data_IF_301556838309
#
_entry.id   IF_301556838309
#
_cell.length_a   1.000
_cell.length_b   1.000
_cell.length_c   1.000
_cell.angle_alpha   90.00
_cell.angle_beta   90.00
_cell.angle_gamma   90.00
#
_symmetry.space_group_name_H-M   'P 1'
#
loop_
_entity.id
_entity.type
_entity.pdbx_description
1 polymer ?
#
# COMPACT_ATOMS: atom_id res chain seq x y z
N UNK A 1 27.95 -49.94 8.69
CA UNK A 1 28.24 -48.89 9.80
C UNK A 1 27.06 -47.76 10.06
N UNK A 2 25.74 -48.50 10.74
CA UNK A 2 24.95 -47.08 10.78
C UNK A 2 25.62 -46.22 11.89
N UNK A 3 25.04 -44.47 11.59
CA UNK A 3 24.61 -43.66 12.41
C UNK A 3 23.70 -42.93 12.15
N UNK A 4 22.47 -43.18 12.57
CA UNK A 4 21.22 -42.51 12.75
C UNK A 4 21.70 -40.84 12.89
N UNK A 5 20.37 -40.15 12.62
CA UNK A 5 19.51 -39.65 13.41
C UNK A 5 19.82 -37.91 14.01
N UNK A 6 19.58 -36.64 13.19
CA UNK A 6 18.78 -36.27 14.33
C UNK A 6 18.21 -35.16 13.92
N UNK A 7 16.30 -35.40 14.15
CA UNK A 7 15.18 -34.17 13.72
C UNK A 7 15.19 -33.71 15.26
N UNK A 8 15.40 -32.51 15.21
CA UNK A 8 14.69 -31.30 16.31
C UNK A 8 13.73 -30.27 15.93
N UNK A 9 12.68 -31.23 16.33
CA UNK A 9 11.29 -30.02 16.79
C UNK A 9 11.68 -29.60 18.36
N UNK A 10 11.65 -28.30 18.79
CA UNK A 10 11.66 -27.50 19.87
C UNK A 10 11.09 -26.86 19.73
N UNK A 11 9.87 -26.28 19.59
CA UNK A 11 9.15 -24.99 20.27
C UNK A 11 9.70 -24.90 22.00
N UNK A 12 9.77 -23.60 22.07
CA UNK A 12 10.01 -23.15 23.75
C UNK A 12 10.20 -21.79 23.43
N UNK A 13 8.65 -20.83 23.87
CA UNK A 13 8.49 -19.54 24.68
C UNK A 13 9.81 -18.74 25.27
N UNK A 14 10.14 -17.20 24.70
CA UNK A 14 10.20 -16.54 25.84
C UNK A 14 9.43 -15.34 25.23
N UNK A 15 8.23 -14.63 26.53
CA UNK A 15 7.32 -13.80 26.43
C UNK A 15 7.35 -13.88 28.02
N UNK A 16 8.12 -12.77 28.56
CA UNK A 16 7.85 -12.07 29.72
C UNK A 16 9.81 -11.47 30.49
N UNK A 17 9.38 -9.91 30.14
CA UNK A 17 10.30 -9.05 30.43
C UNK A 17 9.91 -8.03 29.96
N UNK A 18 8.82 -6.83 30.82
CA UNK A 18 8.54 -5.33 30.79
C UNK A 18 7.24 -4.47 30.74
N UNK A 19 6.75 -4.89 31.62
CA UNK A 19 5.58 -4.10 31.86
C UNK A 19 5.34 -3.87 33.50
N UNK A 20 6.11 -3.35 33.89
CA UNK A 20 6.25 -2.71 35.29
C UNK A 20 6.84 -1.74 35.52
N UNK A 21 7.14 -0.66 35.07
CA UNK A 21 7.50 0.59 35.07
C UNK A 21 6.32 2.42 34.53
N UNK A 22 5.48 1.70 35.48
CA UNK A 22 4.37 3.20 35.29
C UNK A 22 4.09 3.03 37.26
N UNK A 23 5.12 3.36 37.73
CA UNK A 23 4.74 3.10 39.12
C UNK A 23 4.29 4.63 39.53
N UNK A 24 2.86 4.49 39.69
CA UNK A 24 2.29 5.79 40.64
C UNK A 24 3.49 6.67 41.06
N UNK A 25 3.17 7.99 41.11
CA UNK A 25 3.68 9.12 41.95
C UNK A 25 2.49 9.01 43.03
N UNK A 26 3.32 8.04 44.68
CA UNK A 26 2.96 8.03 45.54
C UNK A 26 3.49 9.87 46.37
N UNK A 27 2.09 10.90 46.77
CA UNK A 27 2.29 11.84 47.65
C UNK A 27 2.18 11.35 48.70
N UNK A 28 3.03 11.07 49.67
CA UNK A 28 2.84 10.73 51.12
C UNK A 28 2.59 12.28 51.62
N UNK A 29 1.61 12.20 52.25
CA UNK A 29 1.41 12.56 53.84
C UNK A 29 0.38 12.13 54.69
N UNK A 30 0.82 11.81 56.00
CA UNK A 30 0.30 10.85 56.35
C UNK A 30 -1.40 11.23 57.41
N UNK A 31 -0.98 10.27 58.65
CA UNK A 31 -1.48 9.77 59.68
C UNK A 31 -3.39 9.03 59.56
N UNK A 32 -3.12 8.09 60.72
CA UNK A 32 -4.43 7.86 61.50
C UNK A 32 -4.92 6.03 61.47
N UNK A 33 -4.68 5.64 61.73
CA UNK A 33 -4.97 3.84 62.43
C UNK A 33 -6.25 3.77 62.74
N UNK A 34 -6.96 2.68 61.77
CA UNK A 34 -8.23 2.36 62.16
C UNK A 34 -8.99 1.76 60.66
N UNK A 35 -8.97 0.72 60.79
CA UNK A 35 -9.60 -0.13 59.92
C UNK A 35 -10.74 -0.31 59.00
N UNK A 36 -10.38 -0.67 57.96
CA UNK A 36 -11.92 -1.55 57.39
C UNK A 36 -11.52 -2.35 55.91
N UNK A 37 -11.92 -3.60 55.89
CA UNK A 37 -12.57 -4.16 54.68
C UNK A 37 -11.48 -4.92 53.54
N UNK A 38 -11.44 -6.18 53.91
CA UNK A 38 -11.22 -7.18 52.80
C UNK A 38 -11.60 -7.32 51.69
N UNK A 39 -11.14 -7.08 50.91
CA UNK A 39 -11.52 -7.32 49.08
C UNK A 39 -10.98 -8.02 48.16
N UNK A 40 -11.21 -9.90 48.61
CA UNK A 40 -10.96 -10.40 47.84
C UNK A 40 -10.61 -10.21 46.35
N UNK A 41 -9.69 -10.35 45.75
CA UNK A 41 -9.50 -10.81 44.14
C UNK A 41 -9.04 -11.69 43.59
N UNK A 42 -10.08 -12.68 43.15
CA UNK A 42 -9.77 -13.73 42.80
C UNK A 42 -8.95 -14.05 41.49
N UNK A 43 -7.95 -14.42 41.34
CA UNK A 43 -7.19 -14.34 40.57
C UNK A 43 -7.80 -15.33 39.31
N UNK A 44 -8.30 -14.54 38.79
CA UNK A 44 -8.62 -15.78 36.93
C UNK A 44 -7.22 -15.92 36.29
N UNK A 45 -6.63 -15.99 36.22
CA UNK A 45 -5.47 -17.05 35.34
C UNK A 45 -5.84 -17.47 34.16
N UNK A 46 -5.77 -16.40 32.98
CA UNK A 46 -6.38 -16.77 31.95
C UNK A 46 -4.79 -16.99 31.01
N UNK A 47 -5.44 -18.28 30.63
CA UNK A 47 -4.40 -19.32 30.00
C UNK A 47 -3.59 -18.70 29.38
N UNK A 48 -2.17 -18.57 29.12
CA UNK A 48 -1.33 -18.93 27.74
C UNK A 48 -2.08 -19.63 26.50
N UNK A 49 -3.23 -19.02 25.70
CA UNK A 49 -2.87 -19.61 24.83
C UNK A 49 -2.26 -18.14 23.58
N UNK A 50 -1.42 -18.54 23.06
CA UNK A 50 -1.17 -17.39 21.76
C UNK A 50 -2.15 -17.00 20.96
N UNK A 51 -2.77 -16.08 21.61
CA UNK A 51 -4.00 -15.00 20.97
C UNK A 51 -3.11 -14.10 19.73
N UNK A 52 -2.89 -14.44 18.52
CA UNK A 52 -2.94 -13.84 17.39
C UNK A 52 -4.30 -13.07 17.72
N UNK A 53 -3.55 -11.95 17.56
CA UNK A 53 -4.70 -10.59 17.33
C UNK A 53 -6.04 -10.73 16.53
N UNK A 54 -6.97 -11.03 17.49
CA UNK A 54 -7.93 -11.84 16.46
C UNK A 54 -8.87 -10.89 15.59
N UNK A 55 -8.32 -9.85 15.40
CA UNK A 55 -9.09 -8.74 14.30
C UNK A 55 -8.42 -7.90 13.30
N UNK A 56 -6.47 -8.49 13.21
CA UNK A 56 -5.78 -7.62 11.80
C UNK A 56 -6.13 -8.73 10.18
N UNK A 57 -6.68 -8.01 9.70
CA UNK A 57 -6.61 -8.71 8.25
C UNK A 57 -5.21 -8.88 7.64
N UNK A 58 -5.72 -9.86 6.88
CA UNK A 58 -4.55 -10.50 6.30
C UNK A 58 -3.52 -9.64 5.10
N UNK A 59 -2.29 -9.69 4.60
CA UNK A 59 -1.79 -8.03 3.70
C UNK A 59 -2.73 -8.48 2.82
N UNK A 60 -3.27 -9.55 2.01
CA UNK A 60 -4.50 -9.37 0.83
C UNK A 60 -5.31 -8.28 1.16
N UNK A 61 -5.98 -8.47 2.19
CA UNK A 61 -7.18 -7.47 2.62
C UNK A 61 -6.80 -6.36 2.97
N UNK A 62 -5.79 -5.89 3.21
CA UNK A 62 -4.72 -4.83 4.02
C UNK A 62 -4.61 -4.40 2.30
N UNK A 63 -4.29 -5.48 1.41
CA UNK A 63 -3.69 -3.98 0.46
C UNK A 63 -4.54 -4.07 -0.51
N UNK A 64 -5.68 -4.38 -0.55
CA UNK A 64 -6.56 -4.17 -1.48
C UNK A 64 -7.41 -2.96 -1.18
N UNK A 65 -7.45 -2.66 0.56
CA UNK A 65 -7.86 -1.51 0.68
C UNK A 65 -7.49 -0.29 0.36
N UNK A 66 -6.12 -0.25 0.28
CA UNK A 66 -5.53 0.85 -0.23
C UNK A 66 -5.46 0.78 -1.74
N UNK A 67 -5.98 -0.03 -2.66
CA UNK A 67 -6.17 0.12 -4.02
C UNK A 67 -7.33 0.92 -4.34
N UNK A 68 -7.23 1.31 -5.83
CA UNK A 68 -8.81 1.94 -6.31
C UNK A 68 -8.62 0.78 -8.10
N UNK A 69 -9.87 0.97 -8.22
CA UNK A 69 -10.29 0.23 -9.63
C UNK A 69 -10.07 1.20 -10.86
N UNK A 70 -9.55 1.15 -11.58
CA UNK A 70 -9.55 1.96 -13.03
C UNK A 70 -9.87 1.26 -14.33
N UNK A 71 -10.28 2.18 -15.35
CA UNK A 71 -10.54 1.30 -17.01
C UNK A 71 -9.48 0.95 -17.22
N UNK A 72 -9.46 0.04 -18.44
CA UNK A 72 -8.80 -0.16 -19.09
C UNK A 72 -7.83 0.10 -20.09
N UNK A 73 -6.61 0.79 -20.02
CA UNK A 73 -5.79 1.56 -20.92
C UNK A 73 -6.55 1.84 -22.56
N UNK A 74 -7.09 0.06 -22.99
CA UNK A 74 -7.63 0.07 -24.21
C UNK A 74 -8.92 -0.69 -24.07
N UNK A 75 -10.12 -0.24 -24.72
CA UNK A 75 -10.87 -0.51 -24.52
C UNK A 75 -11.32 -1.84 -24.36
N UNK A 76 -10.53 -2.80 -25.44
CA UNK A 76 -10.55 -4.24 -24.66
C UNK A 76 -10.10 -5.31 -23.51
N UNK A 77 -9.33 -4.10 -23.13
CA UNK A 77 -8.29 -4.67 -21.96
C UNK A 77 -8.87 -5.01 -20.54
N UNK A 78 -8.11 -5.90 -20.12
CA UNK A 78 -8.31 -6.14 -18.39
C UNK A 78 -9.10 -4.58 -17.64
N UNK A 79 -9.49 -4.32 -16.78
CA UNK A 79 -9.63 -3.14 -15.47
C UNK A 79 -8.35 -3.50 -15.00
N UNK A 80 -7.88 -1.95 -14.38
CA UNK A 80 -6.79 -2.43 -13.64
C UNK A 80 -7.35 -1.89 -11.85
N UNK A 81 -6.30 -2.66 -11.45
CA UNK A 81 -6.57 -2.35 -9.89
C UNK A 81 -4.61 -2.13 -9.40
N UNK A 82 -4.71 -1.21 -8.88
CA UNK A 82 -4.01 0.11 -8.90
C UNK A 82 -3.19 0.22 -7.06
N UNK A 83 -2.41 0.33 -6.93
CA UNK A 83 -2.36 1.25 -5.63
C UNK A 83 -2.72 2.32 -6.05
N UNK A 84 -2.90 3.08 -4.74
CA UNK A 84 -3.99 4.27 -4.12
C UNK A 84 -2.82 5.25 -3.97
N UNK A 85 -1.86 4.90 -3.73
CA UNK A 85 -0.63 5.66 -3.40
C UNK A 85 0.75 5.16 -4.15
N UNK A 86 1.84 5.43 -3.62
CA UNK A 86 3.03 4.53 -3.86
C UNK A 86 3.33 3.74 -2.56
N UNK A 87 4.12 2.94 -2.84
CA UNK A 87 4.47 1.96 -1.83
C UNK A 87 4.98 2.44 -0.82
N UNK A 88 4.49 2.47 0.70
CA UNK A 88 4.63 2.43 2.12
C UNK A 88 5.61 2.02 2.82
N UNK A 89 6.49 2.51 3.45
CA UNK A 89 7.44 1.85 4.07
C UNK A 89 7.05 1.16 5.10
N UNK A 90 5.72 1.15 5.41
CA UNK A 90 4.83 0.10 6.26
C UNK A 90 4.25 -1.31 5.51
N UNK A 91 4.66 -0.85 4.20
CA UNK A 91 3.60 -1.87 3.22
C UNK A 91 5.39 -2.87 2.72
N UNK A 92 6.19 -1.94 2.52
CA UNK A 92 7.36 -2.72 2.20
C UNK A 92 8.48 -3.42 3.37
N UNK A 93 8.25 -2.95 4.22
CA UNK A 93 9.36 -3.21 5.51
C UNK A 93 8.16 -3.97 6.61
N UNK A 94 7.12 -4.23 6.92
CA UNK A 94 6.55 -4.73 7.24
C UNK A 94 6.08 -3.51 9.07
N UNK A 95 5.37 -4.11 10.10
CA UNK A 95 4.96 -3.37 10.97
C UNK A 95 5.98 -3.39 11.73
N UNK A 96 6.68 -2.21 12.17
CA UNK A 96 7.67 -1.73 13.50
C UNK A 96 8.77 -2.68 14.55
N UNK A 97 8.21 -3.93 14.85
CA UNK A 97 9.08 -4.36 15.34
C UNK A 97 10.48 -4.68 15.25
N UNK A 98 10.90 -4.68 13.95
CA UNK A 98 11.80 -4.51 13.15
C UNK A 98 12.88 -3.53 13.03
N UNK A 99 12.47 -2.69 13.01
CA UNK A 99 13.26 -1.41 12.18
C UNK A 99 13.01 0.10 13.02
N UNK A 100 12.64 0.46 14.11
CA UNK A 100 12.57 1.65 14.83
C UNK A 100 11.89 2.98 13.59
N UNK A 101 11.51 4.01 14.52
CA UNK A 101 11.17 5.49 13.92
C UNK A 101 10.96 5.28 12.13
N UNK A 102 9.76 4.19 11.48
CA UNK A 102 9.81 4.16 10.19
C UNK A 102 9.21 4.60 9.50
N UNK A 103 8.52 5.95 9.80
CA UNK A 103 7.46 6.86 9.64
C UNK A 103 5.78 5.71 8.26
N UNK A 104 5.67 4.66 8.97
CA UNK A 104 5.13 3.83 8.13
C UNK A 104 4.30 4.56 6.72
N UNK A 105 4.17 5.73 7.24
CA UNK A 105 3.01 6.43 5.70
C UNK A 105 3.83 6.85 4.93
N UNK A 106 5.02 7.35 4.60
CA UNK A 106 6.32 7.84 4.14
C UNK A 106 6.12 6.46 2.51
N UNK A 107 6.63 6.95 1.67
CA UNK A 107 7.15 6.31 0.59
C UNK A 107 8.33 5.44 0.85
N UNK A 108 8.21 4.36 0.29
CA UNK A 108 9.22 3.69 0.38
C UNK A 108 10.18 4.26 -0.42
N UNK A 109 11.46 4.18 -0.69
CA UNK A 109 12.21 5.24 -1.25
C UNK A 109 13.78 4.08 -1.18
N UNK A 110 14.81 4.42 -1.78
CA UNK A 110 16.35 3.96 -1.62
C UNK A 110 16.03 2.55 -1.87
N UNK A 111 15.18 2.08 -2.94
CA UNK A 111 14.94 0.51 -3.75
C UNK A 111 14.96 0.56 -4.76
N UNK A 112 16.01 -0.23 -5.50
CA UNK A 112 15.64 -0.42 -7.07
C UNK A 112 14.88 -0.87 -7.67
N UNK A 113 14.64 -1.07 -8.66
CA UNK A 113 14.12 -1.64 -10.15
C UNK A 113 13.81 -3.10 -9.37
N UNK A 114 14.81 -3.64 -9.58
CA UNK A 114 14.54 -5.14 -9.26
C UNK A 114 13.79 -5.22 -7.91
N UNK A 115 13.91 -5.03 -7.04
CA UNK A 115 13.33 -4.89 -5.39
C UNK A 115 11.64 -4.55 -5.91
N UNK A 116 11.69 -3.49 -6.60
CA UNK A 116 10.16 -2.88 -6.64
C UNK A 116 9.41 -4.03 -7.37
N UNK A 117 9.87 -4.61 -8.45
CA UNK A 117 9.15 -5.67 -9.08
C UNK A 117 9.10 -6.96 -8.21
N UNK A 118 10.22 -7.60 -7.49
CA UNK A 118 10.63 -8.56 -6.89
C UNK A 118 9.11 -8.39 -5.55
N UNK A 119 9.10 -7.26 -5.24
CA UNK A 119 7.86 -6.71 -4.34
C UNK A 119 6.01 -7.05 -4.47
N UNK A 120 6.22 -6.51 -5.98
CA UNK A 120 4.92 -6.56 -6.35
C UNK A 120 4.91 -7.70 -7.31
N UNK A 121 5.74 -8.54 -7.64
CA UNK A 121 5.47 -9.91 -8.59
C UNK A 121 5.26 -10.74 -7.06
N UNK A 122 5.74 -10.78 -6.24
CA UNK A 122 5.23 -11.91 -4.39
C UNK A 122 3.91 -11.95 -4.75
N UNK A 123 3.03 -10.73 -4.63
CA UNK A 123 1.79 -10.46 -4.88
C UNK A 123 0.90 -10.65 -5.37
N UNK A 124 1.31 -10.99 -6.83
CA UNK A 124 0.50 -11.25 -7.81
C UNK A 124 0.20 -9.72 -8.68
N UNK A 125 1.24 -9.02 -8.51
CA UNK A 125 1.05 -7.72 -9.26
C UNK A 125 2.15 -7.51 -10.07
N UNK A 126 2.59 -6.08 -10.26
CA UNK A 126 3.50 -5.66 -11.23
C UNK A 126 4.04 -4.10 -11.32
N UNK A 127 5.11 -3.92 -11.44
CA UNK A 127 4.87 -2.41 -11.98
C UNK A 127 4.11 -1.96 -13.19
N UNK A 128 3.85 -0.46 -12.79
CA UNK A 128 3.01 0.14 -14.09
C UNK A 128 3.91 0.04 -15.73
N UNK A 129 3.40 0.19 -16.59
CA UNK A 129 4.28 0.60 -17.65
C UNK A 129 4.02 1.74 -17.85
N UNK A 130 4.77 2.62 -18.34
CA UNK A 130 4.68 3.78 -18.98
C UNK A 130 3.33 4.39 -19.29
N UNK A 131 2.45 3.70 -20.24
CA UNK A 131 1.57 4.02 -20.42
C UNK A 131 0.21 3.79 -19.86
N UNK A 132 0.42 2.75 -18.67
CA UNK A 132 -0.78 2.55 -17.48
C UNK A 132 -0.51 3.98 -17.08
N UNK A 133 0.78 3.66 -15.95
CA UNK A 133 1.25 5.00 -15.15
C UNK A 133 0.48 6.65 -15.44
N UNK A 134 0.59 6.75 -17.08
CA UNK A 134 -0.13 7.74 -17.67
C UNK A 134 -1.33 7.97 -17.77
N UNK A 135 -1.97 6.66 -18.01
CA UNK A 135 -3.96 6.43 -18.01
C UNK A 135 -4.19 6.62 -16.67
N UNK A 136 -3.24 6.20 -15.48
CA UNK A 136 -3.67 6.59 -13.94
C UNK A 136 -3.82 7.77 -13.77
N UNK A 137 -2.32 8.43 -14.21
CA UNK A 137 -2.42 10.01 -13.80
C UNK A 137 -3.48 10.95 -14.11
N UNK A 138 -4.24 10.52 -15.60
CA UNK A 138 -4.81 11.83 -15.89
C UNK A 138 -6.29 10.83 -16.41
N UNK A 139 -6.42 10.00 -16.14
CA UNK A 139 -7.61 8.82 -17.11
C UNK A 139 -8.71 9.85 -16.35
N UNK A 140 -10.04 9.69 -17.36
CA UNK A 140 -11.41 10.11 -17.45
C UNK A 140 -10.92 11.81 -17.60
N UNK A 141 -10.23 12.26 -17.58
CA UNK A 141 -10.05 13.80 -17.90
C UNK A 141 -10.00 13.99 -19.54
N UNK A 142 -10.93 14.49 -20.03
CA UNK A 142 -10.73 14.78 -21.59
C UNK A 142 -9.90 16.46 -21.53
N UNK A 143 -9.55 16.29 -22.51
CA UNK A 143 -8.90 17.82 -22.27
C UNK A 143 -6.94 17.50 -22.13
N UNK A 144 -5.98 18.89 -22.46
CA UNK A 144 -4.76 18.86 -21.98
C UNK A 144 -4.65 19.06 -20.98
N UNK A 145 -3.86 17.62 -20.16
CA UNK A 145 -3.73 17.50 -19.00
C UNK A 145 -2.40 17.34 -18.66
N UNK A 146 -1.63 18.47 -18.29
CA UNK A 146 -0.10 18.28 -18.24
C UNK A 146 0.12 17.26 -17.01
N UNK A 147 -0.89 17.98 -16.05
CA UNK A 147 -0.63 17.48 -14.27
C UNK A 147 -2.09 16.75 -13.98
N UNK A 148 -2.13 16.11 -13.00
CA UNK A 148 -3.30 15.13 -12.42
C UNK A 148 -4.16 15.79 -12.74
N UNK A 149 -4.06 17.45 -11.83
CA UNK A 149 -5.77 17.77 -11.76
C UNK A 149 -5.89 19.03 -12.78
N UNK A 150 -4.97 19.04 -13.97
CA UNK A 150 -5.61 20.15 -15.09
C UNK A 150 -3.94 20.75 -15.95
N UNK A 151 -4.55 21.56 -16.72
CA UNK A 151 -2.96 21.86 -17.43
C UNK A 151 -1.59 22.75 -16.88
N UNK A 152 -2.22 23.46 -15.68
CA UNK A 152 -1.65 24.39 -14.79
C UNK A 152 -1.14 23.85 -13.55
N UNK A 153 0.57 23.86 -13.45
CA UNK A 153 0.81 23.53 -11.90
C UNK A 153 0.21 24.36 -11.02
N UNK A 154 0.30 23.41 -9.55
CA UNK A 154 -0.56 24.23 -8.47
C UNK A 154 0.79 24.24 -7.69
N UNK A 155 1.33 25.08 -6.82
CA UNK A 155 2.08 24.61 -5.78
C UNK A 155 1.67 23.98 -4.30
N UNK A 156 0.04 23.99 -4.14
CA UNK A 156 -0.72 23.05 -3.09
C UNK A 156 -1.36 22.02 -3.43
N UNK A 157 -0.75 21.27 -4.89
CA UNK A 157 -1.47 19.93 -5.21
C UNK A 157 -0.58 19.37 -5.14
N UNK A 158 0.97 19.18 -5.13
CA UNK A 158 2.10 18.17 -5.19
C UNK A 158 2.89 18.71 -3.89
N UNK A 159 3.59 17.58 -3.41
CA UNK A 159 5.36 17.73 -2.52
C UNK A 159 6.11 18.10 -3.96
N UNK A 160 6.56 19.18 -4.61
CA UNK A 160 7.61 19.82 -5.11
C UNK A 160 8.67 20.50 -4.03
N UNK A 161 10.01 20.84 -5.10
CA UNK A 161 10.89 21.93 -4.60
C UNK A 161 10.53 23.26 -3.99
N UNK A 162 9.20 23.69 -4.60
CA UNK A 162 8.64 25.10 -4.35
C UNK A 162 7.70 25.25 -2.77
N UNK A 163 7.87 23.64 -1.75
CA UNK A 163 7.21 23.73 -0.44
C UNK A 163 8.77 24.08 0.37
N UNK A 164 9.82 23.85 -0.37
CA UNK A 164 10.97 24.17 0.74
C UNK A 164 11.26 23.03 1.54
N UNK A 165 10.50 21.74 1.77
CA UNK A 165 10.38 20.54 2.55
C UNK A 165 11.65 19.47 2.48
N UNK A 166 12.12 20.12 1.31
CA UNK A 166 13.24 18.59 0.63
C UNK A 166 13.84 17.37 1.22
N UNK A 167 12.12 16.94 1.19
CA UNK A 167 11.98 15.39 1.73
C UNK A 167 10.82 14.91 1.38
N UNK A 168 10.13 13.37 1.16
CA UNK A 168 9.21 12.50 0.84
C UNK A 168 8.34 13.45 2.43
N UNK A 169 6.67 13.01 1.78
CA UNK A 169 5.48 13.56 2.88
C UNK A 169 4.69 12.15 3.28
N UNK A 170 4.39 12.04 3.77
CA UNK A 170 2.80 10.78 4.07
C UNK A 170 1.96 10.97 3.07
N UNK A 171 1.68 9.64 2.15
CA UNK A 171 1.40 9.21 1.34
C UNK A 171 -0.21 9.85 1.04
N UNK A 172 -0.91 10.84 0.50
CA UNK A 172 -2.09 11.06 0.35
C UNK A 172 -2.13 12.45 1.04
N UNK A 173 -1.64 13.05 0.95
CA UNK A 173 -1.94 14.76 2.25
C UNK A 173 -2.12 15.79 0.99
N UNK A 174 -1.93 15.18 -0.54
CA UNK A 174 -2.24 16.49 -1.46
C UNK A 174 -3.57 16.21 -2.27
N UNK A 175 -4.46 16.77 -1.39
CA UNK A 175 -6.09 16.15 -1.94
C UNK A 175 -6.65 17.06 -3.07
N UNK A 176 -5.66 18.00 -3.74
CA UNK A 176 -5.95 18.89 -4.74
C UNK A 176 -5.37 18.04 -5.92
N UNK A 177 -4.57 17.47 -5.70
CA UNK A 177 -3.63 16.67 -6.23
C UNK A 177 -4.29 15.29 -7.24
N UNK A 178 -5.23 14.59 -6.52
CA UNK A 178 -5.90 13.62 -7.25
C UNK A 178 -6.41 13.86 -8.40
N UNK A 179 -6.44 12.89 -9.27
CA UNK A 179 -6.63 12.54 -10.17
C UNK A 179 -8.36 11.87 -10.26
N UNK A 180 -9.40 11.71 -10.69
CA UNK A 180 -10.56 11.52 -11.01
C UNK A 180 -10.63 10.17 -10.58
N UNK A 181 -9.99 9.09 -10.74
CA UNK A 181 -9.98 7.64 -10.35
C UNK A 181 -9.45 7.40 -8.84
N UNK A 182 -8.86 8.27 -8.18
CA UNK A 182 -8.90 8.11 -6.61
C UNK A 182 -7.35 7.59 -6.55
N UNK A 183 -6.22 7.49 -7.44
CA UNK A 183 -5.06 7.57 -6.94
C UNK A 183 -5.00 8.92 -6.43
N UNK A 184 -3.53 8.96 -5.74
CA UNK A 184 -2.77 10.22 -5.41
C UNK A 184 -1.22 10.40 -5.89
N UNK A 185 -0.48 11.44 -5.93
CA UNK A 185 0.89 11.79 -5.76
C UNK A 185 1.35 10.86 -6.94
N UNK A 186 0.53 11.33 -8.25
CA UNK A 186 1.34 11.36 -9.56
C UNK A 186 1.92 12.39 -10.06
N UNK A 187 2.41 13.19 -9.50
CA UNK A 187 3.25 14.37 -9.30
C UNK A 187 3.55 14.56 -7.94
N UNK A 188 5.06 14.91 -8.31
CA UNK A 188 5.85 15.39 -6.64
C UNK A 188 6.10 13.90 -5.68
N UNK A 189 6.48 14.22 -4.74
CA UNK A 189 6.62 13.60 -3.81
C UNK A 189 8.34 12.07 -4.52
N UNK A 190 7.75 11.36 -4.92
CA UNK A 190 8.82 10.60 -5.10
C UNK A 190 8.64 10.52 -6.98
N UNK A 191 9.81 9.85 -7.34
CA UNK A 191 9.74 9.25 -8.30
C UNK A 191 9.41 7.78 -8.64
N UNK A 192 8.61 7.38 -9.42
CA UNK A 192 8.18 6.10 -9.48
C UNK A 192 8.65 5.09 -10.56
N UNK A 193 9.43 4.07 -10.21
CA UNK A 193 9.70 3.23 -11.41
C UNK A 193 8.61 2.44 -11.79
N UNK A 194 8.87 2.54 -13.00
CA UNK A 194 8.15 1.56 -13.84
C UNK A 194 8.27 0.30 -14.87
N UNK A 195 7.47 -0.57 -15.06
CA UNK A 195 7.96 -1.32 -16.36
C UNK A 195 7.96 -0.97 -17.68
N UNK A 196 9.26 -0.06 -17.71
CA UNK A 196 9.44 0.47 -18.87
C UNK A 196 11.05 0.64 -19.23
N UNK A 197 11.76 0.65 -20.72
CA UNK A 197 12.97 1.29 -20.83
C UNK A 197 12.97 2.48 -21.50
N UNK A 198 13.90 3.42 -21.40
CA UNK A 198 14.32 4.52 -22.17
C UNK A 198 14.75 3.81 -23.75
N UNK A 199 14.59 4.49 -24.42
CA UNK A 199 15.18 3.93 -25.93
C UNK A 199 16.77 4.76 -25.72
N UNK A 200 17.32 3.71 -26.60
CA UNK A 200 19.24 3.67 -26.01
C UNK A 200 19.60 4.33 -26.88
N UNK A 201 20.26 5.70 -26.14
CA UNK A 201 21.41 6.75 -26.68
C UNK A 201 22.47 6.59 -25.64
N UNK A 202 23.89 7.66 -26.55
CA UNK A 202 24.67 7.58 -25.90
C UNK A 202 25.01 7.58 -24.29
N UNK A 203 24.09 7.90 -23.98
CA UNK A 203 23.88 8.45 -22.31
C UNK A 203 23.07 7.53 -21.50
N UNK A 204 21.82 6.96 -22.16
CA UNK A 204 21.41 5.52 -21.61
C UNK A 204 21.65 4.51 -22.51
N UNK A 205 22.00 3.75 -22.17
CA UNK A 205 22.34 1.57 -22.92
C UNK A 205 20.50 1.57 -22.96
N UNK A 206 20.81 0.65 -23.50
CA UNK A 206 19.34 -0.14 -24.02
C UNK A 206 19.31 -1.17 -22.51
N UNK A 207 18.21 -1.17 -22.42
CA UNK A 207 18.01 -1.44 -20.59
C UNK A 207 18.42 -0.66 -19.34
N UNK A 208 18.51 0.48 -19.47
CA UNK A 208 17.83 1.70 -18.90
C UNK A 208 16.92 1.74 -18.01
N UNK A 209 16.16 1.69 -16.83
CA UNK A 209 15.51 1.50 -16.29
C UNK A 209 14.56 3.34 -16.78
N UNK A 210 13.21 3.33 -16.41
CA UNK A 210 12.48 4.50 -16.09
C UNK A 210 11.93 4.61 -14.86
N UNK A 211 12.09 5.79 -14.28
CA UNK A 211 10.59 6.27 -13.04
C UNK A 211 10.30 7.74 -13.75
N UNK A 212 8.95 7.75 -13.08
CA UNK A 212 7.70 9.09 -13.56
C UNK A 212 7.20 9.96 -12.43
N UNK A 213 6.41 11.29 -13.26
CA UNK A 213 6.39 11.90 -11.69
C UNK A 213 6.70 12.51 -11.63
N UNK A 214 8.12 12.89 -10.97
CA UNK A 214 8.72 14.01 -10.74
C UNK A 214 8.76 13.79 -8.97
N UNK A 215 9.78 13.81 -8.02
CA UNK A 215 9.77 14.25 -6.70
C UNK A 215 9.87 15.50 -6.11
N UNK A 216 9.79 15.68 -4.59
CA UNK A 216 9.98 16.62 -3.92
C UNK A 216 11.37 17.30 -4.50
N UNK A 217 12.17 16.84 -4.75
CA UNK A 217 13.52 17.68 -5.07
C UNK A 217 13.52 18.03 -7.14
N UNK A 218 12.37 17.82 -7.64
CA UNK A 218 12.25 18.44 -8.89
C UNK A 218 11.52 20.57 -8.74
N UNK A 219 11.46 21.16 -9.46
CA UNK A 219 10.25 22.04 -9.80
C UNK A 219 9.17 21.43 -9.80
N UNK A 220 8.60 22.35 -9.87
CA UNK A 220 6.40 21.58 -10.02
C UNK A 220 6.48 21.97 -11.19
N UNK A 221 7.34 22.67 -11.92
CA UNK A 221 7.45 22.74 -13.89
C UNK A 221 7.71 21.37 -14.48
N UNK A 222 8.23 20.74 -13.95
CA UNK A 222 8.99 19.54 -14.33
C UNK A 222 8.49 18.38 -13.65
N UNK A 223 7.42 18.29 -12.53
CA UNK A 223 6.86 17.26 -12.05
C UNK A 223 5.29 17.21 -12.25
N UNK A 224 5.33 16.76 -14.04
CA UNK A 224 4.08 16.55 -14.58
C UNK A 224 4.30 14.80 -14.94
N UNK A 225 3.33 14.97 -15.62
CA UNK A 225 2.71 13.19 -16.07
C UNK A 225 4.03 12.63 -17.67
N UNK A 226 4.16 13.82 -17.82
CA UNK A 226 5.06 12.98 -19.06
C UNK A 226 6.47 12.90 -18.69
N UNK A 227 6.72 14.17 -17.75
CA UNK A 227 8.30 13.58 -16.89
C UNK A 227 8.50 12.23 -16.79
N UNK A 228 9.54 12.02 -17.01
CA UNK A 228 10.35 10.57 -17.20
C UNK A 228 11.94 11.11 -16.65
N UNK A 229 12.24 10.07 -15.75
CA UNK A 229 14.14 9.74 -15.08
C UNK A 229 14.71 8.54 -15.93
N UNK A 230 15.16 8.12 -16.67
CA UNK A 230 16.35 7.43 -17.10
C UNK A 230 17.29 7.15 -15.65
N UNK A 231 17.35 5.87 -15.58
CA UNK A 231 18.15 5.30 -14.52
C UNK A 231 18.96 4.00 -14.67
N UNK A 232 19.88 3.20 -14.37
CA UNK A 232 20.44 2.22 -14.34
C UNK A 232 19.56 1.28 -13.44
N UNK A 233 19.32 -0.41 -13.67
CA UNK A 233 17.95 -1.20 -12.72
C UNK A 233 18.29 -1.17 -11.54
N UNK A 234 19.75 -0.91 -11.25
CA UNK A 234 20.41 -1.10 -9.95
C UNK A 234 20.44 0.30 -9.37
N UNK A 235 20.38 1.67 -9.48
CA UNK A 235 20.42 2.63 -9.02
C UNK A 235 19.25 2.61 -7.98
N UNK A 236 19.74 3.22 -6.89
CA UNK A 236 18.96 3.32 -5.89
C UNK A 236 19.31 5.31 -5.49
N UNK A 237 17.75 5.60 -4.99
CA UNK A 237 17.79 7.32 -4.59
C UNK A 237 16.25 7.43 -3.72
N UNK A 238 16.97 8.46 -2.87
CA UNK A 238 16.31 8.91 -1.82
C UNK A 238 15.19 9.81 -2.42
N UNK A 239 14.68 9.86 -3.76
CA UNK A 239 13.52 10.32 -4.02
C UNK A 239 12.96 9.75 -5.21
N UNK A 240 13.03 8.25 -5.36
CA UNK A 240 12.61 7.08 -5.85
C UNK A 240 11.90 6.34 -4.87
N UNK A 241 11.20 5.92 -5.64
CA UNK A 241 10.11 4.80 -4.67
C UNK A 241 9.21 4.14 -5.90
N UNK A 242 8.33 3.68 -5.78
CA UNK A 242 7.48 3.11 -6.41
C UNK A 242 5.79 2.55 -6.26
N UNK A 243 4.91 2.63 -7.35
CA UNK A 243 3.63 1.82 -7.28
C UNK A 243 3.63 0.59 -8.09
N UNK A 244 2.37 -0.01 -7.94
CA UNK A 244 2.18 -1.41 -8.43
C UNK A 244 0.60 -1.15 -8.95
N UNK A 245 0.33 -2.22 -9.77
CA UNK A 245 -0.94 -2.29 -10.71
C UNK A 245 -0.88 -3.82 -10.65
N UNK A 246 -2.46 -4.79 -11.05
CA UNK A 246 -2.90 -5.66 -11.38
C UNK A 246 -3.83 -5.47 -12.43
N UNK A 247 -4.15 -7.21 -13.10
CA UNK A 247 -5.52 -7.35 -13.70
C UNK A 247 -6.03 -7.39 -12.63
N UNK A 248 -7.46 -6.41 -12.87
CA UNK A 248 -8.10 -6.79 -11.77
C UNK A 248 -8.91 -8.42 -11.65
N UNK A 249 -9.61 -8.32 -12.89
CA UNK A 249 -10.33 -9.42 -12.82
C UNK A 249 -9.37 -10.81 -12.74
N UNK A 250 -8.08 -10.87 -12.88
CA UNK A 250 -7.00 -12.10 -12.62
C UNK A 250 -6.52 -12.22 -11.03
N UNK A 251 -6.45 -11.05 -10.56
CA UNK A 251 -6.17 -10.53 -9.45
C UNK A 251 -7.27 -11.13 -8.33
N UNK A 252 -8.38 -10.83 -8.36
CA UNK A 252 -9.49 -11.21 -7.86
C UNK A 252 -9.88 -12.76 -7.63
N UNK A 253 -9.52 -13.13 -8.72
CA UNK A 253 -9.67 -14.37 -8.96
C UNK A 253 -9.14 -15.28 -7.96
N UNK A 254 -7.36 -15.08 -8.03
CA UNK A 254 -6.69 -15.60 -7.47
C UNK A 254 -6.16 -14.86 -6.18
N UNK A 255 -6.71 -13.46 -5.61
CA UNK A 255 -6.13 -13.57 -4.80
C UNK A 255 -7.31 -13.17 -3.16
N UNK A 256 -8.32 -13.09 -4.17
CA UNK A 256 -9.61 -12.31 -3.21
C UNK A 256 -10.43 -13.29 -3.01
N UNK A 257 -10.65 -14.37 -4.37
CA UNK A 257 -11.43 -15.64 -3.89
C UNK A 257 -11.55 -16.63 -2.85
N UNK A 258 -10.37 -17.30 -2.53
CA UNK A 258 -9.75 -17.64 -1.81
C UNK A 258 -10.23 -17.19 -0.35
N UNK A 259 -10.15 -15.92 -0.18
CA UNK A 259 -10.49 -14.76 0.84
C UNK A 259 -11.62 -14.97 1.18
N UNK A 260 -12.50 -14.88 0.43
CA UNK A 260 -13.84 -14.38 0.25
C UNK A 260 -14.56 -16.15 0.99
N UNK A 261 -14.30 -17.16 0.40
CA UNK A 261 -14.13 -18.25 0.46
C UNK A 261 -14.21 -18.72 2.43
N UNK A 262 -12.47 -18.49 2.48
CA UNK A 262 -12.14 -19.08 3.75
C UNK A 262 -11.36 -18.17 4.57
N UNK A 263 -11.44 -17.05 4.34
CA UNK A 263 -11.06 -15.78 5.12
C UNK A 263 -11.50 -15.24 6.38
N UNK A 264 -10.80 -14.81 7.72
CA UNK A 264 -11.32 -14.36 8.42
C UNK A 264 -12.66 -13.59 8.53
N UNK A 265 -13.89 -13.13 9.40
CA UNK A 265 -14.87 -11.97 9.65
C UNK A 265 -14.06 -10.47 9.28
N UNK A 266 -12.80 -9.98 9.77
CA UNK A 266 -12.13 -9.34 9.44
C UNK A 266 -11.42 -8.94 7.51
N UNK A 267 -11.18 -10.32 7.82
CA UNK A 267 -10.80 -10.38 5.56
C UNK A 267 -11.86 -9.47 5.08
N UNK A 268 -13.33 -9.92 5.42
CA UNK A 268 -14.57 -9.67 4.36
C UNK A 268 -14.87 -8.54 4.47
N UNK A 269 -14.90 -8.02 6.09
CA UNK A 269 -15.39 -6.23 6.34
C UNK A 269 -14.29 -5.38 5.29
N UNK A 270 -12.87 -5.74 5.50
CA UNK A 270 -11.87 -4.94 5.00
C UNK A 270 -11.83 -4.94 2.77
N UNK A 271 -12.16 -5.86 2.47
CA UNK A 271 -12.41 -6.64 1.10
C UNK A 271 -13.56 -5.47 1.16
N UNK A 272 -14.92 -5.43 1.92
CA UNK A 272 -16.15 -5.28 1.54
C UNK A 272 -16.49 -3.67 1.51
N UNK A 273 -15.50 -3.16 2.59
CA UNK A 273 -14.71 -2.18 2.25
C UNK A 273 -13.77 -1.54 1.40
N UNK A 274 -13.32 -1.76 1.28
CA UNK A 274 -12.44 -1.72 -0.16
C UNK A 274 -13.25 -1.69 -1.68
N UNK A 275 -13.95 -2.84 -1.83
CA UNK A 275 -15.42 -2.68 -2.51
C UNK A 275 -16.03 -1.20 -3.20
N UNK A 276 -16.72 -0.72 -1.78
CA UNK A 276 -17.67 0.25 -1.57
C UNK A 276 -16.80 1.32 -1.73
N UNK A 277 -15.33 1.67 -1.47
CA UNK A 277 -14.82 2.81 -2.18
C UNK A 277 -14.61 3.16 -3.86
N UNK A 278 -14.83 1.70 -4.36
CA UNK A 278 -14.67 1.93 -6.10
C UNK A 278 -15.78 2.54 -6.87
N UNK A 279 -15.60 2.68 -7.44
CA UNK A 279 -16.58 3.36 -8.86
C UNK A 279 -17.63 2.78 -9.30
N UNK A 280 -18.77 3.39 -8.60
CA UNK A 280 -20.15 2.09 -9.38
C UNK A 280 -20.43 1.47 -10.37
N UNK A 281 -19.51 2.29 -11.61
CA UNK A 281 -19.77 2.07 -12.90
C UNK A 281 -18.63 0.87 -13.13
N UNK A 282 -17.26 1.25 -12.78
CA UNK A 282 -16.45 0.03 -12.78
C UNK A 282 -16.75 -1.19 -12.13
N UNK A 283 -17.28 -1.39 -11.04
CA UNK A 283 -17.37 -2.20 -10.38
C UNK A 283 -18.75 -3.25 -10.80
N UNK A 284 -19.70 -2.86 -11.85
CA UNK A 284 -20.31 -3.30 -12.30
C UNK A 284 -19.78 -4.39 -13.39
N UNK A 285 -19.21 -3.00 -14.76
CA UNK A 285 -18.19 -4.14 -15.31
C UNK A 285 -17.11 -5.04 -14.86
N UNK A 286 -16.50 -4.75 -13.67
CA UNK A 286 -16.13 -5.71 -12.88
C UNK A 286 -16.82 -7.13 -12.93
N UNK A 287 -17.93 -7.21 -12.07
CA UNK A 287 -18.62 -7.90 -12.16
C UNK A 287 -19.00 -9.30 -12.79
N UNK A 288 -20.09 -8.26 -14.23
CA UNK A 288 -20.19 -8.66 -15.42
C UNK A 288 -19.21 -9.60 -15.96
N UNK A 289 -17.18 -9.02 -16.26
CA UNK A 289 -16.80 -9.90 -16.80
C UNK A 289 -16.22 -10.96 -15.56
N UNK A 290 -16.63 -10.96 -14.28
CA UNK A 290 -16.40 -12.15 -13.29
C UNK A 290 -17.19 -13.46 -13.45
N UNK A 291 -18.40 -12.50 -14.03
CA UNK A 291 -19.57 -13.26 -14.07
C UNK A 291 -19.49 -14.97 -13.64
N UNK A 292 -18.93 -15.74 -14.36
CA UNK A 292 -18.74 -16.80 -14.49
C UNK A 292 -17.25 -17.23 -13.82
N UNK A 293 -16.71 -16.60 -12.88
CA UNK A 293 -15.51 -17.00 -11.98
C UNK A 293 -15.72 -16.56 -10.49
N UNK A 294 -16.59 -15.83 -10.17
CA UNK A 294 -16.68 -15.43 -8.77
C UNK A 294 -18.22 -15.87 -8.43
N UNK A 295 -18.31 -16.32 -6.86
CA UNK A 295 -19.57 -16.58 -6.37
C UNK A 295 -20.92 -15.78 -6.21
N UNK A 296 -21.79 -15.79 -6.24
CA UNK A 296 -22.86 -14.75 -6.50
C UNK A 296 -22.97 -14.25 -5.35
N UNK A 297 -22.29 -14.14 -4.09
CA UNK A 297 -22.99 -13.20 -2.81
C UNK A 297 -21.43 -12.14 -2.91
N UNK A 298 -20.26 -12.80 -3.90
CA UNK A 298 -19.02 -11.69 -4.33
C UNK A 298 -19.90 -10.58 -5.82
N UNK A 299 -20.76 -11.10 -6.52
CA UNK A 299 -20.72 -10.59 -7.56
C UNK A 299 -22.12 -9.56 -7.01
N UNK A 300 -22.79 -9.50 -5.98
CA UNK A 300 -23.89 -8.78 -5.54
C UNK A 300 -23.18 -7.84 -5.09
N UNK A 301 -21.72 -8.09 -3.77
CA UNK A 301 -20.86 -7.43 -3.10
C UNK A 301 -20.39 -6.08 -4.48
N UNK A 302 -20.21 -6.45 -5.61
CA UNK A 302 -19.57 -5.78 -6.71
C UNK A 302 -20.47 -4.77 -7.26
N UNK A 303 -21.91 -5.61 -7.56
CA UNK A 303 -22.99 -4.43 -7.70
C UNK A 303 -23.26 -3.53 -7.16
N UNK A 304 -23.74 -4.14 -5.79
CA UNK A 304 -24.35 -3.08 -4.84
C UNK A 304 -23.77 -2.55 -3.86
N UNK A 305 -22.44 -2.46 -3.84
CA UNK A 305 -21.93 -1.90 -2.16
C UNK A 305 -21.70 -0.78 -2.12
N UNK A 306 -22.27 0.48 -1.70
CA UNK A 306 -22.92 1.85 -1.12
C UNK A 306 -23.02 2.24 -2.81
N UNK A 307 -24.74 3.02 -2.32
CA UNK A 307 -25.14 4.12 -2.67
C UNK A 307 -24.40 5.18 -1.76
#
# INVERSE_FOLDING_TARGET
MSRDGNKTAGSKSWCCRRWTELSAAAVRWGFGPGRWLLAGLALIAVACGSTEAPDRPSEVAFLLDGMFLAPPVEASGPLLLCGRFEVTRGEFFGTAEASGDLEPDLPVTMVNREEAQAWARDRGLRLPTLREWRHLAVAGAGGDRRFPWGPAFRPAAANTLELGLHRPLPVGVFELGKPLWGGYDFAGNVWEWVAAEAAADPNHPAGTALACGGSFANSGAAAHVLSTRAMHAEDKAVDVGFRYVGEAETWLAEQVLPLWAQGKPADRRFLLRAISRWRPDLRKMLAEKLQDRLPGPLLEALREAGN
#
